data_IF_910508693186
#
_entry.id   IF_910508693186
#
_cell.length_a   1.000
_cell.length_b   1.000
_cell.length_c   1.000
_cell.angle_alpha   90.00
_cell.angle_beta   90.00
_cell.angle_gamma   90.00
#
_symmetry.space_group_name_H-M   'P 1'
#
loop_
_entity.id
_entity.type
_entity.pdbx_description
1 polymer ?
#
# COMPACT_ATOMS: atom_id res chain seq x y z
N UNK A 1 20.37 6.42 4.45
CA UNK A 1 19.59 5.05 4.13
C UNK A 1 19.87 4.88 2.82
N UNK A 2 20.59 4.12 2.10
CA UNK A 2 20.56 3.97 0.54
C UNK A 2 19.81 2.72 -0.04
N UNK A 3 18.88 1.51 0.98
CA UNK A 3 18.62 0.89 0.78
C UNK A 3 17.43 0.58 -0.29
N UNK A 4 16.70 1.96 -0.05
CA UNK A 4 15.51 1.83 -1.42
C UNK A 4 15.80 2.49 -3.00
N UNK A 5 16.97 3.05 -3.08
CA UNK A 5 17.89 2.88 -4.07
C UNK A 5 18.16 2.40 -5.20
N UNK A 6 17.19 1.09 -4.89
CA UNK A 6 17.41 -0.29 -6.45
C UNK A 6 16.37 -0.60 -5.92
N UNK A 7 14.86 -0.30 -6.80
CA UNK A 7 13.64 -1.03 -6.94
C UNK A 7 13.55 -2.35 -7.26
N UNK A 8 14.61 -2.84 -7.71
CA UNK A 8 14.64 -4.56 -7.85
C UNK A 8 15.43 -5.35 -6.91
N UNK A 9 16.39 -4.27 -6.54
CA UNK A 9 16.98 -5.42 -4.93
C UNK A 9 15.91 -5.87 -4.13
N UNK A 10 15.04 -4.30 -4.21
CA UNK A 10 14.16 -5.12 -2.74
C UNK A 10 13.09 -5.94 -3.27
N UNK A 11 12.84 -6.24 -4.79
CA UNK A 11 11.88 -6.99 -5.48
C UNK A 11 12.55 -8.67 -4.93
N UNK A 12 13.86 -8.34 -5.06
CA UNK A 12 14.82 -9.91 -4.86
C UNK A 12 14.04 -10.37 -3.49
N UNK A 13 14.53 -9.14 -2.43
CA UNK A 13 14.72 -8.91 -1.13
C UNK A 13 13.02 -9.56 -0.71
N UNK A 14 12.23 -9.21 -1.15
CA UNK A 14 10.88 -9.73 -1.42
C UNK A 14 10.55 -11.36 -1.42
N UNK A 15 11.19 -11.75 -2.65
CA UNK A 15 11.11 -12.92 -2.93
C UNK A 15 11.68 -14.31 -1.82
N UNK A 16 12.68 -13.40 -1.32
CA UNK A 16 13.49 -14.00 -0.41
C UNK A 16 12.82 -14.12 0.63
N UNK A 17 11.93 -13.35 1.23
CA UNK A 17 11.21 -13.46 2.83
C UNK A 17 10.14 -14.54 1.99
N UNK A 18 9.46 -14.17 0.91
CA UNK A 18 8.63 -15.23 0.45
C UNK A 18 8.99 -16.55 0.50
N UNK A 19 9.89 -16.80 -0.46
CA UNK A 19 11.11 -18.37 -0.14
C UNK A 19 10.92 -18.75 1.34
N UNK A 20 11.14 -17.92 2.07
CA UNK A 20 11.93 -18.37 3.53
C UNK A 20 10.15 -18.37 4.31
N UNK A 21 9.40 -17.75 4.36
CA UNK A 21 8.05 -18.12 4.63
C UNK A 21 7.95 -19.34 3.95
N UNK A 22 7.80 -19.45 2.86
CA UNK A 22 6.82 -20.80 2.74
C UNK A 22 8.38 -22.02 3.25
N UNK A 23 9.39 -22.09 2.71
CA UNK A 23 9.91 -23.04 3.94
C UNK A 23 9.93 -23.56 5.20
N UNK A 24 9.73 -22.32 5.73
CA UNK A 24 8.98 -22.63 7.41
C UNK A 24 7.67 -22.78 7.59
N UNK A 25 6.88 -22.24 6.85
CA UNK A 25 5.23 -22.35 6.95
C UNK A 25 4.27 -23.23 6.00
N UNK A 26 5.00 -23.43 4.92
CA UNK A 26 4.02 -24.47 4.20
C UNK A 26 4.06 -25.63 4.84
N UNK A 27 2.77 -26.14 4.89
CA UNK A 27 2.24 -27.59 5.43
C UNK A 27 3.02 -28.35 4.37
N UNK A 28 2.79 -28.38 2.97
CA UNK A 28 3.20 -28.87 1.86
C UNK A 28 4.13 -28.27 1.05
N UNK A 29 5.04 -29.00 0.60
CA UNK A 29 6.08 -28.25 -0.55
C UNK A 29 6.03 -28.21 -1.65
N UNK A 30 4.80 -27.58 -2.03
CA UNK A 30 4.21 -27.83 -3.47
C UNK A 30 4.01 -26.07 -4.14
N UNK A 31 3.52 -25.78 -5.54
CA UNK A 31 3.59 -24.73 -6.15
C UNK A 31 2.36 -23.75 -5.59
N UNK A 32 1.55 -24.68 -5.13
CA UNK A 32 0.15 -24.66 -4.59
C UNK A 32 -0.07 -23.29 -3.13
N UNK A 33 1.11 -23.78 -2.16
CA UNK A 33 1.46 -23.28 -1.27
C UNK A 33 2.63 -22.27 -1.12
N UNK A 34 3.58 -22.18 -2.26
CA UNK A 34 4.33 -21.10 -2.75
C UNK A 34 3.48 -19.92 -3.51
N UNK A 35 2.45 -19.84 -4.29
CA UNK A 35 1.94 -19.04 -4.80
C UNK A 35 0.53 -18.42 -3.23
N UNK A 36 0.61 -19.19 -2.48
CA UNK A 36 -0.15 -18.88 -1.25
C UNK A 36 0.38 -17.99 -0.36
N UNK A 37 1.79 -18.20 -0.42
CA UNK A 37 2.88 -17.48 0.60
C UNK A 37 3.05 -15.90 -0.34
N UNK A 38 2.96 -16.38 -1.98
CA UNK A 38 3.48 -15.10 -2.50
C UNK A 38 2.22 -13.67 -2.71
N UNK A 39 1.04 -14.41 -2.81
CA UNK A 39 -0.51 -13.77 -2.88
C UNK A 39 -0.74 -12.84 -1.62
N UNK A 40 -0.18 -13.86 -0.33
CA UNK A 40 -0.38 -12.61 1.33
C UNK A 40 0.68 -11.36 1.15
N UNK A 41 1.86 -11.46 0.43
CA UNK A 41 3.20 -10.00 0.94
C UNK A 41 2.60 -9.24 -0.67
N UNK A 42 2.01 -9.85 -1.93
CA UNK A 42 1.82 -9.18 -3.46
C UNK A 42 0.81 -8.47 -2.91
N UNK A 43 -0.71 -8.86 -2.30
CA UNK A 43 -1.56 -8.68 -1.57
C UNK A 43 -1.38 -7.69 -0.43
N UNK A 44 -0.49 -7.65 0.43
CA UNK A 44 -0.47 -6.22 1.38
C UNK A 44 0.29 -5.00 0.59
N UNK A 45 1.21 -5.22 -0.21
CA UNK A 45 1.97 -4.25 -0.87
C UNK A 45 0.67 -3.80 -1.69
N UNK A 46 0.22 -4.46 -2.21
CA UNK A 46 -0.61 -3.57 -3.09
C UNK A 46 -2.49 -2.72 -2.59
N UNK A 47 -3.04 -3.66 -1.30
CA UNK A 47 -3.79 -3.16 -0.23
C UNK A 47 -3.11 -1.45 0.33
N UNK A 48 -1.93 -1.57 0.98
CA UNK A 48 -1.54 -0.57 1.30
C UNK A 48 -1.08 0.56 0.31
N UNK A 49 -0.68 -0.22 -0.92
CA UNK A 49 -0.43 0.75 -1.82
C UNK A 49 -1.96 1.50 -2.57
N UNK A 50 -3.30 0.61 -2.82
CA UNK A 50 -4.12 1.46 -2.87
C UNK A 50 -4.57 1.77 -1.93
N UNK A 51 -4.55 1.76 -0.71
CA UNK A 51 -5.04 2.97 0.26
C UNK A 51 -4.29 4.05 0.67
N UNK A 52 -2.76 4.09 0.08
CA UNK A 52 -2.49 5.19 0.06
C UNK A 52 -2.78 5.99 -0.95
N UNK A 53 -3.22 5.19 -2.42
CA UNK A 53 -3.51 6.16 -3.39
C UNK A 53 -4.78 6.88 -3.19
N UNK A 54 -5.88 6.15 -2.36
CA UNK A 54 -6.90 6.73 -2.21
C UNK A 54 -6.54 7.80 -0.82
N UNK A 55 -5.83 8.15 0.00
CA UNK A 55 -5.45 9.19 0.90
C UNK A 55 -5.07 10.32 -0.15
N UNK A 56 -3.81 10.29 -0.83
CA UNK A 56 -3.38 11.01 -1.57
C UNK A 56 -3.78 11.75 -2.63
N UNK A 57 -5.22 10.85 -2.43
CA UNK A 57 -5.87 11.16 -3.98
C UNK A 57 -6.93 12.60 -3.77
N UNK A 58 -6.73 12.57 -2.31
CA UNK A 58 -7.68 13.74 -2.09
C UNK A 58 -9.06 13.60 -1.90
N UNK A 59 -9.43 12.03 -1.60
CA UNK A 59 -10.83 11.46 -1.39
C UNK A 59 -10.97 12.03 0.22
N UNK A 60 -10.17 11.42 1.23
CA UNK A 60 -10.59 12.06 2.61
C UNK A 60 -10.51 13.71 2.92
N UNK A 61 -9.84 14.42 1.65
CA UNK A 61 -9.68 15.84 1.75
C UNK A 61 -10.57 16.35 1.44
N UNK A 62 -11.78 15.95 0.70
CA UNK A 62 -13.16 16.49 0.31
C UNK A 62 -13.72 16.33 1.60
N UNK A 63 -13.52 15.15 2.41
CA UNK A 63 -14.79 14.42 3.72
C UNK A 63 -13.90 15.76 5.14
N UNK A 64 -12.47 15.76 4.73
CA UNK A 64 -11.83 16.90 6.31
C UNK A 64 -12.34 18.21 5.88
N UNK A 65 -12.42 18.81 4.85
CA UNK A 65 -13.07 20.25 4.49
C UNK A 65 -14.24 20.11 4.87
N UNK A 66 -15.29 19.15 4.15
CA UNK A 66 -16.90 19.45 4.33
C UNK A 66 -16.70 19.53 6.29
N UNK A 67 -16.55 18.54 6.74
CA UNK A 67 -16.03 18.42 8.40
C UNK A 67 -15.95 19.81 8.60
N UNK A 68 -14.99 20.54 8.10
CA UNK A 68 -13.74 21.73 9.13
C UNK A 68 -15.17 22.68 8.84
N UNK A 69 -15.58 22.67 7.48
CA UNK A 69 -16.63 24.09 6.68
C UNK A 69 -18.20 23.93 7.80
N UNK A 70 -18.66 22.33 8.02
CA UNK A 70 -19.57 22.29 8.96
C UNK A 70 -19.56 22.88 10.72
N UNK A 71 -18.02 22.54 10.90
CA UNK A 71 -17.83 22.93 12.53
C UNK A 71 -17.90 24.01 12.42
N UNK A 72 -17.19 24.93 11.63
CA UNK A 72 -17.18 26.47 11.60
C UNK A 72 -18.46 27.15 11.60
N UNK A 73 -19.69 26.48 10.80
CA UNK A 73 -21.09 26.95 10.70
C UNK A 73 -21.45 26.47 12.15
N UNK A 74 -21.15 26.01 12.85
CA UNK A 74 -22.16 25.59 14.03
C UNK A 74 -21.28 25.74 15.69
N UNK A 75 -20.55 26.13 15.32
CA UNK A 75 -19.05 26.70 16.12
C UNK A 75 -19.61 28.20 16.69
N UNK A 76 -19.77 28.50 18.08
CA UNK A 76 -20.00 29.93 18.17
C UNK A 76 -18.46 30.71 18.43
N UNK A 77 -17.30 29.74 18.28
CA UNK A 77 -16.03 30.06 18.17
C UNK A 77 -15.60 30.82 16.89
N UNK A 78 -15.67 31.67 16.08
CA UNK A 78 -14.83 32.01 15.11
C UNK A 78 -13.53 32.10 14.95
N UNK A 79 -12.59 31.74 15.92
CA UNK A 79 -11.54 32.17 15.63
C UNK A 79 -10.54 30.40 15.21
N UNK A 80 -11.74 29.26 15.58
CA UNK A 80 -11.52 27.94 14.94
C UNK A 80 -11.02 28.20 13.88
N UNK A 81 -10.65 28.29 12.59
CA UNK A 81 -10.51 28.24 11.37
C UNK A 81 -9.27 28.63 10.80
N UNK A 82 -8.32 29.69 11.95
CA UNK A 82 -7.14 29.82 11.69
C UNK A 82 -6.24 28.77 12.49
N UNK A 83 -6.47 27.57 13.10
CA UNK A 83 -5.98 26.50 13.73
C UNK A 83 -6.47 25.71 12.80
N UNK A 84 -7.30 25.23 11.61
CA UNK A 84 -6.86 24.06 10.72
C UNK A 84 -6.46 24.93 9.42
N UNK A 85 -6.13 25.50 9.19
CA UNK A 85 -4.92 26.42 8.14
C UNK A 85 -4.08 26.08 7.67
N UNK A 86 -3.58 25.79 9.33
CA UNK A 86 -1.98 25.07 9.63
C UNK A 86 -1.54 23.89 9.40
N UNK A 87 -2.79 22.96 9.48
CA UNK A 87 -2.99 21.49 9.45
C UNK A 87 -2.88 20.95 7.81
N UNK A 88 -1.78 19.87 7.92
CA UNK A 88 -2.17 19.56 6.57
C UNK A 88 -3.08 18.75 6.35
N UNK A 89 -3.84 19.13 4.74
CA UNK A 89 -4.62 17.87 4.60
C UNK A 89 -4.29 16.33 4.16
N UNK A 90 -5.56 15.45 4.25
CA UNK A 90 -4.75 14.03 4.92
C UNK A 90 -4.09 13.39 3.15
N UNK A 91 -4.02 14.34 2.21
CA UNK A 91 -3.39 14.04 1.17
C UNK A 91 -2.03 14.48 0.84
N UNK A 92 -1.71 15.30 2.10
CA UNK A 92 -0.23 15.89 1.82
C UNK A 92 0.67 15.23 3.29
N UNK A 93 0.20 14.32 4.02
CA UNK A 93 0.44 13.09 4.92
C UNK A 93 1.12 12.46 4.71
N UNK A 94 0.62 11.70 3.09
CA UNK A 94 1.33 10.73 2.45
C UNK A 94 2.32 11.20 1.33
N UNK A 95 3.71 10.83 1.65
CA UNK A 95 4.86 11.54 0.38
C UNK A 95 4.50 10.41 -1.27
N UNK A 96 4.94 11.03 -1.88
CA UNK A 96 4.79 10.30 -3.39
C UNK A 96 5.71 9.34 -3.23
N UNK A 97 7.03 9.01 -3.01
CA UNK A 97 8.03 7.99 -2.58
C UNK A 97 6.83 6.94 -1.99
N UNK A 98 6.63 6.79 -1.26
CA UNK A 98 5.99 5.76 -0.76
C UNK A 98 4.95 5.41 -1.40
N UNK A 99 4.06 5.90 -1.64
CA UNK A 99 2.90 5.25 -2.61
C UNK A 99 3.35 4.43 -3.89
N UNK A 100 4.87 5.01 -4.82
CA UNK A 100 4.96 4.58 -5.66
C UNK A 100 5.79 3.48 -5.21
N UNK A 101 6.56 3.56 -4.25
CA UNK A 101 6.88 2.21 -3.46
C UNK A 101 5.90 1.20 -3.33
N UNK A 102 5.11 1.19 -2.85
CA UNK A 102 3.54 0.22 -2.19
C UNK A 102 3.44 -0.38 -3.83
N UNK A 103 2.78 0.71 -4.57
CA UNK A 103 2.38 -0.02 -6.20
C UNK A 103 2.53 -0.39 -6.72
N UNK A 104 4.31 -0.36 -6.86
CA UNK A 104 5.35 -0.88 -7.77
C UNK A 104 5.53 -1.97 -7.56
N UNK A 105 5.56 -2.49 -6.33
CA UNK A 105 5.84 -3.96 -6.02
C UNK A 105 4.40 -4.34 -5.64
N UNK A 106 3.67 -4.06 -5.19
CA UNK A 106 2.43 -4.62 -5.08
C UNK A 106 1.96 -5.41 -6.68
N UNK A 107 1.73 -4.18 -7.70
CA UNK A 107 1.67 -4.66 -9.31
C UNK A 107 2.65 -5.48 -9.50
N UNK A 108 3.83 -5.65 -9.14
CA UNK A 108 4.71 -6.67 -9.95
C UNK A 108 4.76 -8.15 -9.00
N UNK A 109 4.60 -8.10 -7.75
CA UNK A 109 4.57 -9.11 -6.96
C UNK A 109 2.86 -9.75 -7.68
N UNK A 110 2.11 -9.12 -7.83
CA UNK A 110 0.36 -10.04 -8.29
C UNK A 110 0.84 -9.94 -9.74
N UNK A 111 1.77 -9.67 -10.78
CA UNK A 111 1.87 -10.31 -12.16
C UNK A 111 2.65 -11.50 -11.55
N UNK A 112 3.50 -11.43 -10.73
CA UNK A 112 4.02 -12.57 -10.45
C UNK A 112 3.34 -14.06 -9.97
N UNK A 113 2.41 -13.53 -8.93
CA UNK A 113 1.02 -14.79 -8.89
C UNK A 113 -0.07 -15.04 -9.87
N UNK A 114 -0.16 -14.29 -11.17
CA UNK A 114 -0.81 -14.74 -12.06
C UNK A 114 -0.25 -15.33 -12.86
N UNK A 115 0.70 -15.11 -13.11
CA UNK A 115 1.85 -15.96 -14.19
C UNK A 115 2.51 -17.27 -13.43
N UNK A 116 2.54 -17.41 -12.19
CA UNK A 116 2.62 -18.65 -11.61
C UNK A 116 0.94 -19.61 -11.70
N UNK A 117 -0.10 -18.96 -11.45
CA UNK A 117 -1.40 -19.49 -11.14
C UNK A 117 -1.71 -19.93 -12.73
N UNK A 118 -1.47 -19.29 -13.99
CA UNK A 118 -1.38 -19.91 -15.63
C UNK A 118 -0.29 -21.01 -15.11
N UNK A 119 0.76 -21.14 -15.30
CA UNK A 119 1.63 -21.93 -14.76
C UNK A 119 1.05 -23.26 -14.06
N UNK A 120 0.20 -22.73 -12.73
CA UNK A 120 -0.31 -24.17 -12.06
C UNK A 120 -1.34 -24.42 -13.01
N UNK A 121 -2.20 -23.99 -13.71
CA UNK A 121 -3.51 -24.82 -14.04
C UNK A 121 -3.28 -25.02 -15.92
N UNK A 122 -2.13 -24.76 -16.15
CA UNK A 122 -2.04 -25.72 -17.67
C UNK A 122 -0.84 -26.27 -17.59
N UNK A 123 0.01 -26.46 -16.75
CA UNK A 123 0.83 -27.57 -16.56
C UNK A 123 0.80 -28.73 -15.37
#
# INVERSE_FOLDING_TARGET
MNLMRNKWMMLTFNVGIVTLLFAVLAPVYDLFHYINQLFYIAYFYLFVGILLWVIRGGFFDAITYSFRRFTNRVSKQKDYMDDWKQKPMPSETVEKSWLKFFLFHGVLLTIGVLTLLVVYYNL
#
